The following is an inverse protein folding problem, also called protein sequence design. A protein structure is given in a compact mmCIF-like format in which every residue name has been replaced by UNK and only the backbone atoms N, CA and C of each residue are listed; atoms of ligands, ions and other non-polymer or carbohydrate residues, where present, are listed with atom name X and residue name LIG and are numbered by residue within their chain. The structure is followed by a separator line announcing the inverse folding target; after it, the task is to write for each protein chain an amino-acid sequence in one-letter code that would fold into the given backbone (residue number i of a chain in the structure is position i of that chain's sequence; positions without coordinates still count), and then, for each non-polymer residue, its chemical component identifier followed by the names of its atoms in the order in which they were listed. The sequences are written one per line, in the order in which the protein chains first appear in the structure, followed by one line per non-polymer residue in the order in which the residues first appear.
data_IF_584309284018
#
_entry.id   IF_584309284018
#
_cell.length_a   1.000
_cell.length_b   1.000
_cell.length_c   1.000
_cell.angle_alpha   90.00
_cell.angle_beta   90.00
_cell.angle_gamma   90.00
#
_symmetry.space_group_name_H-M   'P 1'
#
loop_
_entity.id
_entity.type
_entity.pdbx_description
1 polymer ?
#
# COMPACT_ATOMS: atom_id res chain seq x y z
N UNK A 1 1.99 67.04 -50.58
CA UNK A 1 1.56 65.63 -50.64
C UNK A 1 1.77 64.91 -48.87
N UNK A 2 0.52 64.64 -48.19
CA UNK A 2 -0.39 66.23 -48.16
C UNK A 2 -0.75 65.70 -46.40
N UNK A 3 -1.02 66.81 -45.93
CA UNK A 3 -2.48 66.90 -45.16
C UNK A 3 -3.19 65.60 -44.50
N UNK A 4 -2.81 65.74 -43.30
CA UNK A 4 -4.62 65.75 -42.25
C UNK A 4 -5.15 64.85 -42.26
N UNK A 5 -6.52 64.71 -41.43
CA UNK A 5 -6.74 65.75 -40.37
C UNK A 5 -6.32 64.84 -38.94
N UNK A 6 -6.68 65.35 -37.97
CA UNK A 6 -7.19 65.88 -36.59
C UNK A 6 -8.29 65.65 -36.22
N UNK A 7 -8.57 64.66 -34.90
CA UNK A 7 -9.81 64.54 -34.22
C UNK A 7 -9.71 64.34 -32.61
N UNK A 8 -9.77 65.10 -31.68
CA UNK A 8 -9.52 65.14 -30.30
C UNK A 8 -10.96 64.57 -30.02
N UNK A 9 -11.33 63.65 -28.57
CA UNK A 9 -12.28 63.74 -28.12
C UNK A 9 -11.73 63.06 -26.31
N UNK A 10 -11.44 64.61 -25.89
CA UNK A 10 -10.91 64.58 -24.39
C UNK A 10 -12.37 64.91 -23.57
N UNK A 11 -12.72 63.88 -22.52
CA UNK A 11 -13.56 64.12 -21.87
C UNK A 11 -13.00 63.34 -20.13
N UNK A 12 -13.42 64.53 -19.17
CA UNK A 12 -12.75 64.19 -17.82
C UNK A 12 -13.44 62.89 -16.99
N UNK A 13 -12.54 62.06 -16.34
CA UNK A 13 -12.52 61.89 -14.25
C UNK A 13 -13.76 62.28 -13.97
N UNK A 14 -14.49 61.19 -13.47
CA UNK A 14 -15.24 61.32 -12.08
C UNK A 14 -14.85 60.15 -11.05
N UNK A 15 -13.94 60.63 -9.93
CA UNK A 15 -13.77 59.99 -8.85
C UNK A 15 -14.50 59.45 -7.78
N UNK A 16 -14.40 57.90 -7.43
CA UNK A 16 -15.45 57.46 -7.12
C UNK A 16 -15.09 55.86 -6.20
N UNK A 17 -14.20 56.38 -5.32
CA UNK A 17 -14.05 54.93 -3.95
C UNK A 17 -14.97 54.43 -3.52
N UNK A 18 -15.17 53.08 -3.98
CA UNK A 18 -16.21 52.25 -3.09
C UNK A 18 -15.46 51.08 -2.78
N UNK A 19 -15.83 50.64 -1.74
CA UNK A 19 -14.66 49.30 -1.32
C UNK A 19 -16.32 48.74 -0.62
N UNK A 20 -16.05 47.67 -1.37
CA UNK A 20 -16.81 46.37 -0.78
C UNK A 20 -16.08 45.24 -1.76
N UNK A 21 -15.38 44.56 -0.69
CA UNK A 21 -15.78 43.38 0.19
C UNK A 21 -16.74 42.36 -0.12
N UNK A 22 -15.80 40.91 0.07
CA UNK A 22 -16.82 40.01 0.26
C UNK A 22 -16.89 38.97 -0.79
N UNK A 23 -16.62 37.67 -0.74
CA UNK A 23 -16.82 36.69 -1.72
C UNK A 23 -16.47 36.41 -3.01
N UNK A 24 -15.03 36.39 -3.11
CA UNK A 24 -14.88 35.63 -3.90
C UNK A 24 -14.95 34.35 -3.24
N UNK A 25 -16.13 33.71 -3.66
CA UNK A 25 -16.51 32.25 -3.80
C UNK A 25 -15.48 31.69 -3.85
N UNK A 26 -14.05 30.69 -2.94
CA UNK A 26 -13.76 29.22 -3.17
C UNK A 26 -14.73 28.63 -3.88
N UNK A 27 -14.28 28.45 -5.52
CA UNK A 27 -14.56 26.81 -5.89
C UNK A 27 -13.66 25.81 -4.85
N UNK A 28 -14.57 25.14 -3.73
CA UNK A 28 -13.69 23.74 -3.72
C UNK A 28 -13.51 23.04 -4.14
N UNK A 29 -12.52 22.58 -5.13
CA UNK A 29 -12.64 21.39 -6.02
C UNK A 29 -12.53 20.02 -5.06
N UNK A 30 -14.09 19.62 -4.47
CA UNK A 30 -14.64 19.05 -3.86
C UNK A 30 -13.83 17.07 -3.49
N UNK A 31 -13.00 17.03 -4.32
CA UNK A 31 -12.66 15.52 -4.91
C UNK A 31 -10.90 15.41 -4.35
N UNK A 32 -10.24 16.64 -3.92
CA UNK A 32 -8.90 16.16 -3.35
C UNK A 32 -8.94 15.61 -1.54
N UNK A 33 -8.39 14.59 -1.73
CA UNK A 33 -8.37 13.85 -0.28
C UNK A 33 -7.65 15.22 0.81
N UNK A 34 -8.57 15.70 2.05
CA UNK A 34 -7.54 16.30 2.48
C UNK A 34 -6.24 15.81 3.02
N UNK A 35 -5.16 16.46 3.13
CA UNK A 35 -4.26 16.05 3.44
C UNK A 35 -3.63 15.25 4.58
N UNK A 36 -2.96 14.13 4.81
CA UNK A 36 -3.03 13.63 5.95
C UNK A 36 -2.54 14.58 7.07
N UNK A 37 -3.27 14.61 8.22
CA UNK A 37 -3.15 14.93 9.64
C UNK A 37 -1.49 14.77 9.96
N UNK A 38 -0.86 13.83 10.17
CA UNK A 38 0.72 13.80 10.69
C UNK A 38 1.63 14.21 9.16
N UNK A 39 1.30 14.25 7.88
CA UNK A 39 1.63 15.42 6.93
C UNK A 39 2.25 16.75 6.98
N UNK A 40 0.46 17.31 7.16
CA UNK A 40 0.37 18.83 7.63
C UNK A 40 1.09 19.04 9.00
N UNK A 41 1.56 18.21 9.93
CA UNK A 41 1.82 18.26 10.91
C UNK A 41 3.71 18.16 11.10
N UNK A 42 4.27 17.49 10.05
CA UNK A 42 5.27 17.18 9.46
C UNK A 42 5.74 18.59 8.68
N UNK A 43 5.28 19.27 7.57
CA UNK A 43 5.17 20.26 7.29
C UNK A 43 5.76 21.45 8.10
N UNK A 44 5.07 21.41 8.88
CA UNK A 44 4.57 22.67 10.24
C UNK A 44 6.27 22.24 11.01
N UNK A 45 7.16 21.20 11.58
CA UNK A 45 7.49 21.16 12.26
C UNK A 45 9.23 21.18 11.55
N UNK A 46 9.07 21.34 10.11
CA UNK A 46 10.24 21.44 9.15
C UNK A 46 10.28 23.06 9.01
N UNK A 47 9.04 23.67 8.91
CA UNK A 47 8.86 24.94 8.31
C UNK A 47 9.65 25.41 9.45
N UNK A 48 8.96 25.18 10.71
CA UNK A 48 9.34 25.62 11.91
C UNK A 48 10.92 25.75 12.32
N UNK A 49 11.17 24.99 12.08
CA UNK A 49 12.79 24.31 12.05
C UNK A 49 13.79 25.25 11.10
N UNK A 50 13.11 25.42 10.33
CA UNK A 50 13.93 26.35 8.48
C UNK A 50 13.51 27.90 9.13
N UNK A 51 12.59 28.43 9.88
CA UNK A 51 12.27 29.62 10.94
C UNK A 51 13.47 29.86 11.86
N UNK A 52 13.44 28.76 12.48
CA UNK A 52 14.44 28.58 13.59
C UNK A 52 16.20 28.82 13.13
N UNK A 53 16.48 28.24 12.06
CA UNK A 53 17.62 28.63 11.53
C UNK A 53 17.87 29.58 11.16
N UNK A 54 17.12 30.09 10.10
CA UNK A 54 17.35 31.39 10.09
C UNK A 54 17.36 32.52 10.63
N UNK A 55 16.44 32.32 11.47
CA UNK A 55 16.64 33.33 13.07
C UNK A 55 17.77 32.90 13.85
N UNK A 56 18.50 31.93 13.44
CA UNK A 56 19.42 31.53 14.37
C UNK A 56 20.71 32.54 14.93
N UNK A 57 20.74 33.37 13.73
CA UNK A 57 21.94 34.02 13.52
C UNK A 57 21.13 35.78 13.79
N UNK A 58 21.35 36.70 14.77
CA UNK A 58 20.12 37.75 14.85
C UNK A 58 20.92 38.91 13.91
N UNK A 59 20.48 39.80 13.56
CA UNK A 59 20.95 41.11 12.63
C UNK A 59 21.81 41.70 12.92
N UNK A 60 22.21 41.35 14.52
CA UNK A 60 22.80 42.61 15.46
C UNK A 60 24.11 42.04 15.37
N UNK A 61 23.89 40.66 15.80
CA UNK A 61 25.36 39.38 15.59
C UNK A 61 26.10 39.58 14.38
N UNK A 62 24.97 39.53 13.04
CA UNK A 62 25.59 39.65 12.10
C UNK A 62 26.85 41.04 12.27
N UNK A 63 25.96 42.19 11.91
CA UNK A 63 26.69 43.13 12.49
C UNK A 63 27.80 43.37 12.71
N UNK A 64 27.57 42.50 14.25
CA UNK A 64 28.79 42.79 14.97
C UNK A 64 30.17 41.99 14.78
N UNK A 65 29.81 40.79 13.90
CA UNK A 65 31.11 40.21 13.37
C UNK A 65 32.10 40.93 12.10
N UNK A 66 31.11 42.11 12.14
CA UNK A 66 31.57 43.01 10.55
C UNK A 66 32.27 44.07 11.13
N UNK A 67 32.01 44.62 12.58
CA UNK A 67 32.26 46.09 12.95
C UNK A 67 33.40 46.18 12.74
N UNK A 68 34.94 45.16 12.70
CA UNK A 68 36.05 45.37 12.91
C UNK A 68 36.94 45.77 11.52
N UNK A 69 35.92 45.51 10.54
CA UNK A 69 36.60 45.54 9.40
C UNK A 69 36.29 46.84 8.21
N UNK A 70 37.34 47.45 7.95
CA UNK A 70 37.55 48.70 7.72
C UNK A 70 36.87 49.18 6.81
N UNK A 71 36.75 48.60 5.60
CA UNK A 71 35.69 48.61 4.40
C UNK A 71 34.15 48.63 4.74
N UNK A 72 33.91 47.82 5.73
CA UNK A 72 32.39 47.41 6.56
C UNK A 72 31.99 48.74 7.76
N UNK A 73 32.62 49.13 8.64
CA UNK A 73 31.92 50.12 9.50
C UNK A 73 31.25 50.31 9.24
N UNK A 74 31.36 51.60 8.24
CA UNK A 74 30.59 52.65 7.74
C UNK A 74 29.18 52.34 7.05
N UNK A 75 29.30 51.27 6.64
CA UNK A 75 27.93 50.08 5.61
C UNK A 75 27.02 49.58 6.48
N UNK A 76 26.58 50.11 7.92
CA UNK A 76 25.39 49.04 8.48
C UNK A 76 24.30 49.06 7.74
N UNK A 77 23.59 49.71 6.67
CA UNK A 77 22.62 49.59 5.87
C UNK A 77 22.55 48.89 5.03
N UNK A 78 24.02 48.28 4.44
CA UNK A 78 24.08 47.28 3.93
C UNK A 78 24.52 45.89 3.76
N UNK A 79 24.78 45.63 4.77
CA UNK A 79 25.31 44.51 5.79
C UNK A 79 23.97 43.84 6.43
N UNK A 80 22.82 45.32 6.73
CA UNK A 80 21.45 44.85 7.01
C UNK A 80 20.79 44.34 6.09
N UNK A 81 20.64 44.93 4.71
CA UNK A 81 20.27 44.53 3.32
C UNK A 81 20.70 42.96 2.97
N UNK A 82 21.76 42.71 2.65
CA UNK A 82 22.44 41.37 2.71
C UNK A 82 22.00 40.23 3.71
N UNK A 83 21.65 40.90 5.40
CA UNK A 83 21.18 39.81 5.81
C UNK A 83 19.52 39.75 5.80
N UNK A 84 18.78 40.73 5.42
CA UNK A 84 17.50 40.44 5.16
C UNK A 84 16.92 39.72 3.93
N UNK A 85 17.67 39.76 2.40
CA UNK A 85 18.17 39.00 1.21
C UNK A 85 18.51 37.99 1.61
N UNK A 86 19.55 37.05 2.27
CA UNK A 86 20.21 36.02 2.97
C UNK A 86 19.36 35.42 3.39
N UNK A 87 18.32 36.18 4.88
CA UNK A 87 17.33 35.10 5.30
C UNK A 87 16.87 34.63 5.06
N UNK A 88 16.18 35.55 3.84
CA UNK A 88 15.11 35.26 2.77
C UNK A 88 15.24 33.98 2.15
N UNK A 89 16.27 34.36 1.31
CA UNK A 89 17.12 33.49 0.50
C UNK A 89 17.04 31.92 0.99
N UNK A 90 17.49 31.97 1.71
CA UNK A 90 17.79 30.53 2.74
C UNK A 90 16.49 29.73 3.48
N UNK A 91 15.38 30.63 3.91
CA UNK A 91 13.76 30.08 4.31
C UNK A 91 13.37 29.43 3.10
N UNK A 92 13.52 30.64 1.97
CA UNK A 92 12.74 29.96 0.69
C UNK A 92 13.17 28.73 0.07
N UNK A 93 14.52 29.27 -0.06
CA UNK A 93 14.89 27.45 -0.80
C UNK A 93 15.19 26.44 0.32
N UNK A 94 14.86 26.46 1.82
CA UNK A 94 14.73 25.24 2.36
C UNK A 94 13.45 25.05 2.68
N UNK A 95 11.95 25.61 2.30
CA UNK A 95 10.96 25.67 1.84
C UNK A 95 10.50 25.15 1.01
N UNK A 96 11.69 25.59 -0.53
CA UNK A 96 11.00 24.34 -1.59
C UNK A 96 11.30 23.16 -1.61
N UNK A 97 12.64 22.90 -0.79
CA UNK A 97 13.47 21.43 -0.88
C UNK A 97 12.68 20.88 -0.13
N UNK A 98 12.00 21.55 1.19
CA UNK A 98 10.99 20.14 2.04
C UNK A 98 9.88 20.05 1.18
N UNK A 99 9.01 20.82 0.21
CA UNK A 99 8.06 20.25 -0.70
C UNK A 99 8.72 19.05 -1.29
N UNK A 100 9.96 19.63 -2.41
CA UNK A 100 10.29 19.22 -3.17
C UNK A 100 11.14 17.71 -2.65
N UNK A 101 11.37 17.75 -1.04
CA UNK A 101 11.69 16.05 -0.52
C UNK A 101 10.05 15.27 -0.35
N UNK A 102 8.98 16.10 -0.01
CA UNK A 102 7.63 15.33 0.30
C UNK A 102 7.07 15.03 -0.76
N UNK A 103 7.18 15.54 -1.96
CA UNK A 103 6.93 15.26 -3.24
C UNK A 103 7.75 13.68 -3.71
N UNK A 104 8.76 13.66 -3.85
CA UNK A 104 10.14 12.95 -4.24
C UNK A 104 9.85 11.69 -3.53
N UNK A 105 9.88 11.61 -2.08
CA UNK A 105 9.86 10.78 -1.55
C UNK A 105 8.57 10.41 -1.36
N UNK A 106 7.16 10.43 -1.95
CA UNK A 106 6.05 10.10 -2.04
C UNK A 106 5.27 10.38 -0.44
N UNK A 107 5.83 10.87 0.22
CA UNK A 107 5.32 11.42 2.00
C UNK A 107 3.96 11.52 1.92
N UNK A 108 3.25 11.99 1.00
CA UNK A 108 1.29 12.20 1.05
C UNK A 108 0.73 10.40 1.28
N UNK A 109 1.62 9.78 0.10
CA UNK A 109 0.73 8.22 -0.21
C UNK A 109 1.34 7.50 0.81
N UNK A 110 2.38 7.42 1.52
CA UNK A 110 3.22 6.84 2.73
C UNK A 110 2.15 7.26 3.86
N UNK A 111 1.70 8.49 4.34
CA UNK A 111 1.26 8.72 5.33
C UNK A 111 -0.20 8.32 5.19
N UNK A 112 -1.04 8.32 4.23
CA UNK A 112 -2.39 8.00 3.70
C UNK A 112 -1.97 6.36 4.23
N UNK A 113 -1.52 5.95 3.86
CA UNK A 113 -1.20 4.14 3.81
C UNK A 113 -1.05 4.12 5.46
N UNK A 114 -0.16 4.57 5.76
CA UNK A 114 -0.36 4.71 7.79
C UNK A 114 -1.24 5.01 8.52
N UNK A 115 -2.05 5.97 8.25
CA UNK A 115 -3.20 5.76 8.79
C UNK A 115 -4.30 5.48 8.59
N UNK A 116 -4.37 4.58 7.29
CA UNK A 116 -5.04 3.31 6.74
C UNK A 116 -4.70 2.41 7.84
N UNK A 117 -3.48 1.73 7.85
CA UNK A 117 -2.37 0.74 8.79
C UNK A 117 -2.92 1.11 10.20
N UNK A 118 -3.28 2.18 11.00
CA UNK A 118 -3.60 2.80 12.43
C UNK A 118 -5.25 2.69 12.34
N UNK A 119 -6.18 2.65 11.25
CA UNK A 119 -7.52 2.71 11.43
C UNK A 119 -7.66 1.12 11.31
N UNK A 120 -7.32 0.50 10.21
CA UNK A 120 -7.47 -1.26 10.03
C UNK A 120 -6.71 -2.17 11.48
N UNK A 121 -6.20 -1.24 12.53
CA UNK A 121 -5.70 -1.80 13.18
C UNK A 121 -5.84 -1.65 14.74
N UNK A 122 -6.97 -0.76 14.97
CA UNK A 122 -6.84 0.37 15.97
C UNK A 122 -8.24 -1.15 16.68
N UNK A 123 -8.84 -1.97 16.83
CA UNK A 123 -9.60 -2.94 17.17
C UNK A 123 -8.70 -3.78 18.01
N UNK A 124 -7.40 -3.89 18.07
CA UNK A 124 -6.35 -4.80 18.88
C UNK A 124 -5.39 -4.12 20.22
N UNK A 125 -6.18 -3.25 20.24
CA UNK A 125 -6.19 -2.41 21.97
C UNK A 125 -5.93 -3.19 22.94
N UNK A 126 -4.51 -2.95 23.35
CA UNK A 126 -3.95 -3.60 24.55
C UNK A 126 -2.93 -4.51 24.37
N UNK A 127 -2.79 -4.86 22.82
CA UNK A 127 -1.48 -6.22 22.69
C UNK A 127 -0.43 -5.52 21.96
N UNK A 128 0.95 -5.54 22.67
CA UNK A 128 1.87 -5.01 22.03
C UNK A 128 2.25 -5.73 20.16
N UNK A 129 2.26 -5.30 19.72
CA UNK A 129 2.14 -5.50 17.94
C UNK A 129 3.79 -6.05 18.53
N UNK A 130 3.62 -7.00 17.43
CA UNK A 130 4.83 -7.54 17.13
C UNK A 130 6.14 -6.83 16.66
N UNK A 131 7.08 -7.02 16.66
CA UNK A 131 8.29 -6.03 16.19
C UNK A 131 10.11 -7.24 15.36
N UNK A 132 10.27 -6.93 14.68
CA UNK A 132 11.45 -7.84 14.32
C UNK A 132 12.23 -8.04 15.15
N UNK A 133 12.98 -9.38 15.44
CA UNK A 133 13.64 -9.74 16.56
C UNK A 133 14.95 -10.03 16.07
N UNK A 134 16.14 -9.73 16.89
CA UNK A 134 17.18 -9.76 16.35
C UNK A 134 17.82 -11.31 15.48
N UNK A 135 16.80 -11.97 15.39
CA UNK A 135 16.90 -13.34 14.52
C UNK A 135 16.06 -13.51 13.63
N UNK A 136 17.34 -13.45 12.56
CA UNK A 136 16.47 -13.37 11.10
C UNK A 136 15.71 -14.78 11.10
N UNK A 137 16.06 -15.41 11.51
CA UNK A 137 15.57 -17.09 11.33
C UNK A 137 13.88 -17.60 11.65
N UNK A 138 13.76 -16.80 12.96
CA UNK A 138 12.35 -16.70 13.44
C UNK A 138 11.76 -15.53 12.77
N UNK A 139 12.03 -14.48 12.30
CA UNK A 139 11.03 -13.38 12.09
C UNK A 139 11.16 -14.22 10.26
N UNK A 140 11.78 -14.49 9.94
CA UNK A 140 11.22 -15.50 8.60
C UNK A 140 11.02 -16.91 8.02
N UNK A 141 10.66 -17.61 9.67
CA UNK A 141 9.68 -18.59 9.57
C UNK A 141 8.42 -18.02 10.04
N UNK A 142 8.17 -16.92 10.32
CA UNK A 142 6.76 -16.58 10.78
C UNK A 142 6.07 -15.76 9.34
N UNK A 143 6.75 -15.60 8.78
CA UNK A 143 6.65 -14.80 7.39
C UNK A 143 6.40 -15.84 6.40
N UNK A 144 6.87 -17.15 6.24
CA UNK A 144 6.40 -18.26 5.14
C UNK A 144 5.57 -19.17 5.71
N UNK A 145 5.61 -19.13 7.00
CA UNK A 145 4.72 -20.38 7.68
C UNK A 145 3.19 -20.00 6.89
N UNK A 146 3.20 -19.12 6.87
CA UNK A 146 1.61 -19.01 6.35
C UNK A 146 1.00 -19.59 4.70
N UNK A 147 2.30 -19.47 4.20
CA UNK A 147 2.04 -19.89 2.84
C UNK A 147 2.37 -21.89 2.98
N UNK A 148 3.40 -22.30 4.01
CA UNK A 148 3.47 -23.16 4.17
C UNK A 148 2.08 -24.12 4.53
N UNK A 149 1.37 -23.52 5.69
CA UNK A 149 -0.13 -23.76 5.77
C UNK A 149 -1.20 -23.86 4.95
N UNK A 150 -1.22 -23.04 3.90
CA UNK A 150 -1.99 -23.29 2.85
C UNK A 150 -1.09 -24.63 1.95
N UNK A 151 0.02 -24.94 1.40
CA UNK A 151 0.58 -25.60 1.09
C UNK A 151 -0.08 -27.27 1.73
N UNK A 152 0.10 -27.24 2.81
CA UNK A 152 -0.47 -28.08 3.69
C UNK A 152 -1.49 -28.61 3.88
N UNK A 153 -2.23 -27.77 3.58
CA UNK A 153 -4.00 -28.09 3.67
C UNK A 153 -4.10 -28.30 2.71
N UNK A 154 -3.58 -27.78 1.33
CA UNK A 154 -4.24 -28.27 -0.15
C UNK A 154 -3.72 -29.87 -0.28
N UNK A 155 -2.30 -30.32 0.42
CA UNK A 155 -2.00 -31.58 0.03
C UNK A 155 -2.61 -32.51 0.94
N UNK A 156 -3.26 -32.36 2.36
CA UNK A 156 -4.12 -32.65 2.84
C UNK A 156 -5.53 -33.18 2.46
N UNK A 157 -5.97 -32.19 1.43
CA UNK A 157 -7.28 -32.29 1.11
C UNK A 157 -6.61 -33.36 -0.33
N UNK A 158 -5.72 -33.12 -1.13
CA UNK A 158 -5.66 -34.53 -1.85
C UNK A 158 -5.16 -35.92 -1.68
N UNK A 159 -4.37 -35.46 -0.70
CA UNK A 159 -4.51 -36.77 0.00
C UNK A 159 -6.09 -37.75 0.62
N UNK A 160 -6.63 -37.24 0.90
CA UNK A 160 -8.05 -37.59 1.33
C UNK A 160 -8.92 -38.14 0.26
N UNK A 161 -8.77 -36.99 -0.85
CA UNK A 161 -9.65 -37.26 -1.70
C UNK A 161 -8.77 -38.74 -2.45
N UNK A 162 -7.48 -38.92 -2.46
CA UNK A 162 -7.18 -40.66 -3.07
C UNK A 162 -7.30 -41.38 -1.98
N UNK A 163 -7.31 -41.20 -1.01
CA UNK A 163 -7.83 -42.26 -0.20
C UNK A 163 -8.95 -42.49 -0.19
N UNK A 164 -9.55 -41.74 0.16
CA UNK A 164 -11.14 -42.01 -0.33
C UNK A 164 -11.70 -42.75 -1.62
N UNK A 165 -10.58 -42.07 -2.81
CA UNK A 165 -10.94 -42.91 -4.22
C UNK A 165 -10.50 -44.34 -3.82
N UNK A 166 -9.34 -44.19 -3.51
CA UNK A 166 -8.83 -46.16 -3.09
C UNK A 166 -9.55 -46.99 -2.20
N UNK A 167 -10.09 -46.14 -1.54
CA UNK A 167 -11.08 -46.91 -0.29
C UNK A 167 -12.33 -47.95 -1.13
N UNK A 168 -13.31 -46.53 -1.82
CA UNK A 168 -13.78 -47.21 -3.11
C UNK A 168 -13.46 -47.98 -3.67
N UNK A 169 -12.53 -47.91 -4.55
CA UNK A 169 -12.26 -48.81 -5.46
C UNK A 169 -11.16 -49.76 -4.83
N UNK A 170 -11.51 -50.23 -3.69
CA UNK A 170 -11.62 -51.07 -2.63
C UNK A 170 -12.59 -52.22 -2.42
N UNK A 171 -13.60 -51.32 -1.75
CA UNK A 171 -14.83 -51.74 -1.81
C UNK A 171 -15.39 -52.63 -2.94
N UNK A 172 -15.45 -52.01 -4.37
CA UNK A 172 -15.86 -52.39 -6.09
C UNK A 172 -14.87 -53.74 -6.11
N UNK A 173 -13.88 -53.77 -5.88
CA UNK A 173 -12.84 -54.93 -6.32
C UNK A 173 -13.28 -55.92 -4.91
N UNK A 174 -13.51 -56.07 -3.60
CA UNK A 174 -14.13 -56.67 -3.13
C UNK A 174 -15.54 -57.21 -3.71
N UNK A 175 -16.27 -56.42 -3.58
CA UNK A 175 -17.85 -56.86 -4.29
C UNK A 175 -17.78 -57.69 -5.69
N UNK A 176 -16.75 -57.24 -6.81
CA UNK A 176 -16.65 -58.00 -7.41
C UNK A 176 -15.99 -59.84 -7.23
N UNK A 177 -15.07 -59.48 -6.84
CA UNK A 177 -14.89 -60.92 -6.33
C UNK A 177 -15.60 -62.11 -6.13
N UNK A 178 -16.33 -61.03 -4.95
CA UNK A 178 -17.63 -61.72 -4.09
C UNK A 178 -18.38 -62.15 -4.86
N UNK A 179 -19.06 -61.52 -5.79
CA UNK A 179 -20.21 -62.33 -7.27
C UNK A 179 -18.96 -63.25 -8.12
N UNK A 180 -18.12 -62.91 -8.09
CA UNK A 180 -17.55 -63.96 -9.42
C UNK A 180 -17.42 -65.24 -8.74
N UNK A 181 -16.86 -65.12 -7.21
CA UNK A 181 -16.55 -66.64 -6.53
C UNK A 181 -18.30 -67.02 -5.84
N UNK A 182 -19.13 -66.33 -6.37
CA UNK A 182 -20.70 -67.07 -6.41
C UNK A 182 -20.78 -67.88 -7.81
N UNK A 183 -20.73 -66.90 -8.68
CA UNK A 183 -20.81 -67.45 -10.18
C UNK A 183 -19.80 -69.07 -10.42
N UNK A 184 -18.08 -68.87 -9.85
CA UNK A 184 -17.77 -70.08 -10.04
C UNK A 184 -18.59 -70.99 -9.28
N UNK A 185 -19.13 -71.13 -7.67
CA UNK A 185 -20.02 -71.76 -6.79
C UNK A 185 -21.22 -72.44 -7.81
N UNK A 186 -21.55 -71.59 -8.82
CA UNK A 186 -22.86 -71.82 -9.22
C UNK A 186 -22.24 -73.17 -10.45
N UNK A 187 -21.17 -72.54 -11.10
CA UNK A 187 -20.67 -73.15 -12.56
C UNK A 187 -20.17 -74.83 -11.84
N UNK A 188 -19.50 -74.70 -10.70
CA UNK A 188 -19.13 -75.96 -10.38
C UNK A 188 -20.37 -77.06 -10.21
N UNK A 189 -21.63 -76.39 -9.36
CA UNK A 189 -22.73 -76.86 -9.35
C UNK A 189 -23.78 -77.43 -10.33
N UNK A 190 -23.43 -76.62 -11.39
CA UNK A 190 -23.87 -77.09 -12.68
C UNK A 190 -22.83 -78.16 -13.05
N UNK A 191 -22.06 -78.25 -13.36
CA UNK A 191 -20.85 -79.57 -14.15
C UNK A 191 -20.97 -80.42 -13.23
N UNK A 192 -21.26 -80.39 -12.09
CA UNK A 192 -21.63 -81.69 -11.30
C UNK A 192 -22.77 -82.49 -11.78
N UNK A 193 -23.63 -81.30 -11.80
CA UNK A 193 -24.85 -82.00 -12.08
C UNK A 193 -25.32 -82.60 -13.93
N UNK A 194 -24.12 -81.68 -14.48
CA UNK A 194 -24.33 -82.09 -15.99
C UNK A 194 -23.62 -83.40 -15.98
N UNK A 195 -22.47 -83.85 -15.25
CA UNK A 195 -21.52 -85.38 -15.46
C UNK A 195 -22.62 -86.08 -15.09
N UNK A 196 -23.63 -85.61 -13.91
CA UNK A 196 -24.39 -86.84 -13.10
C UNK A 196 -25.06 -87.17 -14.10
N UNK A 197 -25.46 -86.26 -14.70
CA UNK A 197 -26.94 -86.41 -16.20
C UNK A 197 -26.09 -87.25 -17.49
N UNK A 198 -24.84 -87.42 -17.70
CA UNK A 198 -23.82 -87.63 -18.28
C UNK A 198 -23.81 -89.45 -17.75
N UNK A 199 -23.61 -89.77 -17.07
CA UNK A 199 -22.77 -90.59 -16.27
C UNK A 199 -24.45 -91.67 -16.20
N UNK A 200 -25.86 -91.36 -16.13
CA UNK A 200 -26.80 -91.48 -16.07
C UNK A 200 -27.48 -92.43 -17.37
N UNK A 201 -27.05 -91.23 -18.07
CA UNK A 201 -27.50 -91.72 -19.64
C UNK A 201 -26.34 -92.56 -19.85
N UNK A 202 -25.22 -93.09 -20.06
CA UNK A 202 -23.99 -93.42 -20.38
C UNK A 202 -24.65 -94.89 -19.47
N UNK A 203 -25.23 -94.94 -18.54
CA UNK A 203 -25.64 -96.19 -17.67
C UNK A 203 -26.73 -96.70 -18.54
N UNK A 204 -28.09 -96.00 -18.92
CA UNK A 204 -29.08 -96.17 -19.65
C UNK A 204 -28.89 -97.04 -20.70
N UNK A 205 -27.85 -96.65 -21.68
CA UNK A 205 -27.18 -97.00 -22.55
C UNK A 205 -26.81 -98.64 -22.62
N UNK A 206 -26.04 -98.42 -21.54
CA UNK A 206 -25.48 -100.07 -21.54
C UNK A 206 -26.09 -100.88 -20.87
N UNK A 207 -27.99 -101.18 -21.14
CA UNK A 207 -28.96 -102.02 -20.91
C UNK A 207 -29.95 -102.20 -22.03
#
# INVERSE_FOLDING_TARGET
MDFSVIENSEQAVADTTQRVSSDTTMVLSLNEPTEPERLMLYRSVMQETSRKITSSVSKEELVDMFKNIPTFHKKYNLISYYYDVLSKHVHDQMNSRIEEHIQSAELRDKFFQLEELIKSKSTNNGTVAWRPSRDVESNLRSYIMREKLKYRDQLKDLVSAKEGAVHRLKFDVITSRNQMKKIDERLVVADEKFTSIAKNIEMACKR
#
